data_IF_382041224914
#
_entry.id   IF_382041224914
#
_cell.length_a   1.000
_cell.length_b   1.000
_cell.length_c   1.000
_cell.angle_alpha   90.00
_cell.angle_beta   90.00
_cell.angle_gamma   90.00
#
_symmetry.space_group_name_H-M   'P 1'
#
loop_
_entity.id
_entity.type
_entity.pdbx_description
1 polymer ?
#
# COMPACT_ATOMS: atom_id res chain seq x y z
N UNK A 1 14.56 -23.93 55.09
CA UNK A 1 14.63 -23.54 53.53
C UNK A 1 13.50 -24.57 52.67
N UNK A 2 12.01 -24.39 53.14
CA UNK A 2 11.30 -24.55 51.92
C UNK A 2 10.30 -23.47 51.64
N UNK A 3 10.75 -22.22 52.14
CA UNK A 3 10.43 -20.65 51.76
C UNK A 3 10.65 -20.32 50.70
N UNK A 4 11.92 -20.50 50.26
CA UNK A 4 12.72 -20.34 48.79
C UNK A 4 12.39 -20.70 47.42
N UNK A 5 11.61 -22.03 47.77
CA UNK A 5 10.89 -22.94 46.76
C UNK A 5 9.65 -21.82 46.01
N UNK A 6 9.32 -21.24 46.46
CA UNK A 6 7.75 -20.51 45.97
C UNK A 6 8.38 -19.03 45.03
N UNK A 7 9.23 -18.26 45.87
CA UNK A 7 10.31 -17.18 45.58
C UNK A 7 10.70 -17.38 44.37
N UNK A 8 11.64 -18.28 43.95
CA UNK A 8 12.52 -19.09 43.00
C UNK A 8 11.63 -19.16 41.28
N UNK A 9 10.41 -20.50 41.79
CA UNK A 9 9.77 -20.32 40.68
C UNK A 9 8.74 -19.16 40.58
N UNK A 10 8.41 -17.90 40.83
CA UNK A 10 7.28 -17.20 40.46
C UNK A 10 8.76 -15.92 39.69
N UNK A 11 9.95 -16.16 40.10
CA UNK A 11 11.02 -14.98 39.53
C UNK A 11 10.93 -15.91 38.07
N UNK A 12 11.44 -16.72 37.94
CA UNK A 12 11.19 -17.67 36.32
C UNK A 12 10.25 -17.22 35.99
N UNK A 13 8.69 -17.59 36.16
CA UNK A 13 7.77 -17.60 35.19
C UNK A 13 7.31 -16.21 34.43
N UNK A 14 8.49 -14.90 35.70
CA UNK A 14 8.66 -13.78 34.57
C UNK A 14 9.68 -13.64 33.43
N UNK A 15 10.94 -14.75 33.38
CA UNK A 15 11.48 -14.42 32.52
C UNK A 15 10.89 -15.28 31.24
N UNK A 16 10.06 -15.82 31.40
CA UNK A 16 9.71 -16.38 30.22
C UNK A 16 8.61 -15.64 29.13
N UNK A 17 8.15 -14.94 29.64
CA UNK A 17 7.07 -13.59 29.23
C UNK A 17 7.70 -13.26 28.05
N UNK A 18 9.04 -13.13 27.66
CA UNK A 18 9.76 -12.74 26.84
C UNK A 18 9.65 -12.75 25.43
N UNK A 19 9.72 -14.36 24.49
CA UNK A 19 9.27 -14.82 23.91
C UNK A 19 7.94 -15.03 23.00
N UNK A 20 6.94 -14.59 23.59
CA UNK A 20 5.45 -14.93 22.62
C UNK A 20 5.37 -13.41 22.62
N UNK A 21 5.70 -12.29 22.53
CA UNK A 21 5.69 -11.10 21.90
C UNK A 21 5.21 -10.80 20.62
N UNK A 22 5.87 -11.47 19.69
CA UNK A 22 6.58 -11.09 18.54
C UNK A 22 5.54 -12.41 17.10
N UNK A 23 4.60 -13.13 18.26
CA UNK A 23 3.48 -13.88 17.55
C UNK A 23 2.34 -13.10 18.08
N UNK A 24 2.28 -12.75 18.43
CA UNK A 24 0.58 -11.66 18.54
C UNK A 24 0.10 -10.63 17.77
N UNK A 25 1.32 -10.27 17.26
CA UNK A 25 1.07 -9.34 15.89
C UNK A 25 0.65 -9.60 14.34
N UNK A 26 1.00 -11.26 14.44
CA UNK A 26 0.65 -12.41 13.30
C UNK A 26 -1.04 -12.44 13.43
N UNK A 27 -1.38 -12.65 14.81
CA UNK A 27 -2.65 -12.92 14.55
C UNK A 27 -4.05 -11.96 14.30
N UNK A 28 -3.02 -10.63 14.59
CA UNK A 28 -4.28 -9.58 14.19
C UNK A 28 -4.17 -8.89 12.96
N UNK A 29 -3.43 -9.55 11.85
CA UNK A 29 -3.56 -9.60 10.28
C UNK A 29 -4.15 -10.99 9.81
N UNK A 30 -5.03 -11.05 9.70
CA UNK A 30 -6.05 -11.82 8.84
C UNK A 30 -5.15 -12.19 7.23
N UNK A 31 -4.66 -13.38 6.91
CA UNK A 31 -4.30 -13.82 5.88
C UNK A 31 -4.84 -13.01 4.38
N UNK A 32 -3.79 -12.37 4.12
CA UNK A 32 -3.34 -11.82 2.82
C UNK A 32 -2.06 -11.04 3.08
N UNK A 33 -1.32 -11.55 2.29
CA UNK A 33 0.00 -11.25 1.46
C UNK A 33 0.12 -9.51 1.75
N UNK A 34 1.45 -9.25 2.95
CA UNK A 34 2.68 -8.43 2.70
C UNK A 34 2.78 -7.71 1.91
N UNK A 35 1.90 -6.84 1.89
CA UNK A 35 1.32 -5.01 1.31
C UNK A 35 2.07 -4.18 1.92
N UNK A 36 2.64 -4.19 3.20
CA UNK A 36 2.62 -3.36 4.41
C UNK A 36 4.38 -2.83 4.33
N UNK A 37 4.75 -3.34 3.23
CA UNK A 37 6.42 -2.99 2.89
C UNK A 37 6.21 -1.80 1.93
N UNK A 38 6.48 -0.55 3.32
CA UNK A 38 6.39 1.15 2.60
C UNK A 38 6.43 1.54 1.31
N UNK A 39 5.32 2.71 1.21
CA UNK A 39 6.14 3.88 -0.07
C UNK A 39 7.28 3.85 0.10
N UNK A 40 8.35 3.68 -1.40
CA UNK A 40 10.09 3.72 -1.40
C UNK A 40 10.01 5.75 -1.82
N UNK A 41 11.07 5.99 -0.95
CA UNK A 41 11.22 7.36 -0.36
C UNK A 41 10.82 8.45 -1.50
N UNK A 42 10.58 9.47 -1.15
CA UNK A 42 10.08 11.00 -1.90
C UNK A 42 11.24 11.67 -1.82
N UNK A 43 12.20 11.87 -2.48
CA UNK A 43 12.77 12.93 -2.92
C UNK A 43 11.98 13.42 -4.52
N UNK A 44 11.46 14.91 -3.64
CA UNK A 44 10.73 15.65 -4.68
C UNK A 44 9.32 15.74 -4.77
N UNK A 45 8.59 15.09 -3.54
CA UNK A 45 6.88 15.17 -3.47
C UNK A 45 6.34 14.08 -4.56
N UNK A 46 6.94 13.25 -5.52
CA UNK A 46 6.55 11.90 -5.91
C UNK A 46 6.70 10.71 -5.25
N UNK A 47 5.34 10.06 -5.29
CA UNK A 47 5.55 8.94 -4.39
C UNK A 47 5.69 7.69 -5.54
N UNK A 48 6.29 6.64 -5.41
CA UNK A 48 6.63 5.73 -6.32
C UNK A 48 6.48 4.00 -5.19
N UNK A 49 5.78 3.50 -5.85
CA UNK A 49 5.39 1.83 -5.27
C UNK A 49 5.50 0.85 -6.30
N UNK A 50 6.55 -0.48 -6.15
CA UNK A 50 6.65 -1.44 -7.00
C UNK A 50 5.64 -2.74 -6.14
N UNK A 51 4.68 -3.15 -7.87
CA UNK A 51 3.18 -3.89 -7.00
C UNK A 51 3.98 -5.76 -7.79
N UNK A 52 3.87 -6.24 -7.19
CA UNK A 52 3.75 -7.65 -7.34
C UNK A 52 3.13 -8.55 -7.92
N UNK A 53 2.10 -7.78 -9.17
CA UNK A 53 1.16 -7.96 -9.72
C UNK A 53 0.99 -7.38 -11.29
N UNK A 54 0.31 -8.10 -12.06
CA UNK A 54 0.21 -8.11 -13.59
C UNK A 54 -0.41 -6.47 -13.73
N UNK A 55 0.23 -5.79 -14.90
CA UNK A 55 -0.54 -3.71 -14.94
C UNK A 55 -1.91 -4.21 -14.96
N UNK A 56 -2.74 -4.49 -15.84
CA UNK A 56 -3.93 -4.87 -15.63
C UNK A 56 -4.40 -4.90 -14.31
N UNK A 57 -4.63 -5.44 -13.22
CA UNK A 57 -4.15 -5.28 -12.42
C UNK A 57 -4.07 -4.19 -11.40
N UNK A 58 -3.40 -3.84 -11.40
CA UNK A 58 -3.29 -2.66 -10.19
C UNK A 58 -3.52 -1.56 -11.23
N UNK A 59 -3.52 -1.34 -12.57
CA UNK A 59 -4.64 -0.27 -13.51
C UNK A 59 -6.41 -0.23 -12.83
N UNK A 60 -7.39 -1.51 -12.85
CA UNK A 60 -7.97 -1.46 -12.21
C UNK A 60 -8.17 -0.94 -10.55
N UNK A 61 -7.32 -1.92 -9.79
CA UNK A 61 -6.83 -1.13 -8.67
C UNK A 61 -7.17 0.47 -8.45
N UNK A 62 -6.59 0.98 -9.21
CA UNK A 62 -6.43 2.54 -9.35
C UNK A 62 -7.93 2.91 -9.50
N UNK A 63 -8.03 2.61 -10.31
CA UNK A 63 -9.37 3.27 -10.94
C UNK A 63 -10.63 3.14 -9.72
N UNK A 64 -10.51 2.04 -9.24
CA UNK A 64 -11.54 1.55 -7.86
C UNK A 64 -11.11 2.53 -6.95
N UNK A 65 -9.87 2.48 -6.44
CA UNK A 65 -8.97 3.19 -5.38
C UNK A 65 -9.98 4.86 -5.84
N UNK A 66 -9.00 5.61 -7.03
CA UNK A 66 -9.75 6.89 -7.50
C UNK A 66 -11.09 7.56 -7.30
N UNK A 67 -12.09 6.15 -7.93
CA UNK A 67 -13.51 6.55 -7.58
C UNK A 67 -13.81 6.64 -6.19
N UNK A 68 -13.12 5.58 -5.31
CA UNK A 68 -13.53 5.32 -4.05
C UNK A 68 -13.04 6.98 -3.03
N UNK A 69 -12.01 7.29 -3.52
CA UNK A 69 -11.57 8.60 -2.93
C UNK A 69 -12.28 9.94 -3.87
N UNK A 70 -13.52 9.61 -4.69
CA UNK A 70 -14.06 10.62 -5.49
C UNK A 70 -13.12 11.40 -6.24
N UNK A 71 -11.95 11.19 -6.50
CA UNK A 71 -11.17 11.71 -7.67
C UNK A 71 -11.47 11.60 -9.48
N UNK A 72 -11.84 12.35 -9.84
CA UNK A 72 -12.74 12.94 -11.31
C UNK A 72 -11.34 12.15 -12.38
N UNK A 73 -11.61 11.28 -12.58
CA UNK A 73 -10.98 10.64 -14.04
C UNK A 73 -11.09 11.67 -15.26
N UNK A 74 -9.74 13.05 -15.09
CA UNK A 74 -10.13 13.78 -16.61
C UNK A 74 -9.63 13.16 -17.81
N UNK A 75 -8.55 12.63 -17.30
CA UNK A 75 -7.52 11.91 -19.08
C UNK A 75 -7.07 10.67 -18.93
N UNK A 76 -7.12 9.60 -19.78
CA UNK A 76 -6.39 8.27 -19.96
C UNK A 76 -5.66 8.47 -20.80
N UNK A 77 -4.52 7.69 -20.98
CA UNK A 77 -3.65 8.02 -22.22
C UNK A 77 -2.51 6.89 -22.05
N UNK A 78 -2.18 6.02 -22.75
CA UNK A 78 -1.21 4.90 -22.94
C UNK A 78 0.11 5.29 -23.93
N UNK A 79 1.09 4.89 -23.13
CA UNK A 79 2.35 5.16 -23.93
C UNK A 79 3.54 4.06 -23.57
N UNK A 80 3.68 3.50 -25.05
CA UNK A 80 4.55 2.42 -24.96
C UNK A 80 3.88 1.36 -24.26
N UNK A 81 4.71 0.70 -22.92
CA UNK A 81 4.50 0.11 -21.77
C UNK A 81 3.68 1.06 -20.29
N UNK A 82 3.57 1.91 -20.61
CA UNK A 82 2.75 3.06 -19.35
C UNK A 82 1.53 3.20 -19.52
N UNK A 83 0.60 2.90 -18.89
CA UNK A 83 -0.45 3.44 -18.89
C UNK A 83 -0.50 5.03 -18.24
N UNK A 84 -0.95 6.05 -18.32
CA UNK A 84 -1.09 7.18 -17.35
C UNK A 84 -2.51 7.55 -16.76
N UNK A 85 -2.85 8.26 -15.98
CA UNK A 85 -4.34 8.63 -15.40
C UNK A 85 -3.92 9.80 -14.93
N UNK A 86 -4.88 10.89 -15.66
CA UNK A 86 -4.39 12.06 -14.74
C UNK A 86 -6.33 12.28 -14.41
N UNK A 87 -6.29 12.91 -12.59
CA UNK A 87 -7.55 12.41 -12.24
C UNK A 87 -7.52 13.73 -11.18
N UNK A 88 -8.54 14.63 -10.75
CA UNK A 88 -8.76 15.96 -10.56
C UNK A 88 -9.59 15.82 -9.17
N UNK A 89 -9.12 16.71 -7.68
CA UNK A 89 -9.52 16.51 -6.72
C UNK A 89 -9.54 18.37 -6.64
N UNK A 90 -10.88 18.78 -6.48
CA UNK A 90 -10.99 20.13 -5.76
C UNK A 90 -9.87 21.28 -6.78
N UNK A 91 -8.39 21.27 -5.95
CA UNK A 91 -7.52 22.29 -5.81
C UNK A 91 -6.30 21.39 -6.57
N UNK A 92 -6.37 20.14 -6.75
CA UNK A 92 -5.23 19.49 -7.09
C UNK A 92 -5.30 18.36 -8.34
N UNK A 93 -4.48 17.90 -8.93
CA UNK A 93 -4.20 17.05 -9.85
C UNK A 93 -3.67 16.49 -9.43
N UNK A 94 -3.63 14.70 -9.80
CA UNK A 94 -3.30 13.62 -9.95
C UNK A 94 -2.60 12.95 -11.32
N UNK A 95 -1.55 12.49 -11.35
CA UNK A 95 -0.62 12.13 -12.18
C UNK A 95 0.08 10.82 -12.02
N UNK A 96 -0.83 9.55 -12.43
CA UNK A 96 -1.24 8.38 -12.27
C UNK A 96 -0.22 8.05 -13.50
N UNK A 97 0.97 7.52 -13.23
CA UNK A 97 1.66 6.43 -14.15
C UNK A 97 2.05 5.04 -13.83
N UNK A 98 1.30 4.24 -14.44
CA UNK A 98 1.53 2.66 -14.49
C UNK A 98 2.04 1.66 -15.42
N UNK A 99 3.24 1.61 -14.76
CA UNK A 99 4.36 1.21 -16.19
C UNK A 99 4.70 -0.61 -16.02
N UNK A 100 4.31 -1.35 -16.60
CA UNK A 100 5.12 -2.81 -16.58
C UNK A 100 5.62 -2.92 -16.89
N UNK A 101 6.57 -3.71 -15.44
CA UNK A 101 7.78 -3.46 -15.61
C UNK A 101 8.04 -5.43 -16.17
N UNK A 102 7.49 -6.11 -15.90
CA UNK A 102 7.28 -7.70 -16.17
C UNK A 102 6.10 -8.01 -16.51
N UNK A 103 5.90 -9.27 -16.72
CA UNK A 103 4.44 -9.85 -16.76
C UNK A 103 3.68 -9.92 -15.64
N UNK A 104 4.67 -9.80 -14.17
CA UNK A 104 4.19 -9.69 -12.78
C UNK A 104 4.40 -8.66 -11.57
N UNK A 105 5.32 -7.88 -12.68
CA UNK A 105 6.14 -6.42 -11.71
C UNK A 105 4.98 -5.35 -12.60
N UNK A 106 4.86 -4.61 -12.08
CA UNK A 106 4.31 -3.41 -11.90
C UNK A 106 4.87 -1.76 -11.18
N UNK A 107 5.70 -1.10 -11.97
CA UNK A 107 5.43 0.27 -11.03
C UNK A 107 4.83 1.18 -11.00
N UNK A 108 4.27 1.97 -10.14
CA UNK A 108 3.08 2.97 -10.01
C UNK A 108 4.02 4.75 -9.47
N UNK A 109 3.81 5.18 -10.29
CA UNK A 109 4.53 6.66 -10.07
C UNK A 109 3.40 7.77 -9.89
N UNK A 110 3.13 8.49 -8.56
CA UNK A 110 2.16 9.31 -8.52
C UNK A 110 2.44 10.70 -7.94
N UNK A 111 2.37 11.53 -8.97
CA UNK A 111 2.59 12.86 -8.56
C UNK A 111 1.42 13.87 -8.15
N UNK A 112 1.03 14.19 -7.37
CA UNK A 112 -0.04 15.37 -6.78
C UNK A 112 0.71 16.92 -6.79
N UNK A 113 -0.36 17.47 -7.90
CA UNK A 113 0.26 18.82 -7.81
C UNK A 113 -1.08 19.86 -7.69
N UNK A 114 -1.06 20.79 -6.50
CA UNK A 114 -1.98 21.85 -6.16
C UNK A 114 -1.94 22.76 -7.42
N UNK A 115 -3.23 23.23 -7.25
CA UNK A 115 -3.62 24.34 -8.78
C UNK A 115 -2.75 25.47 -8.79
N UNK A 116 -1.91 25.68 -8.14
CA UNK A 116 -0.67 26.70 -8.68
C UNK A 116 0.30 26.04 -9.30
N UNK A 117 0.22 24.89 -9.36
CA UNK A 117 1.72 24.46 -10.08
C UNK A 117 2.68 24.08 -9.37
N UNK A 118 3.35 25.47 -7.85
CA UNK A 118 4.15 25.42 -6.88
C UNK A 118 4.74 24.21 -6.18
N UNK A 119 3.52 23.65 -5.31
CA UNK A 119 3.72 22.83 -4.60
C UNK A 119 3.09 21.36 -5.15
N UNK A 120 4.05 20.13 -4.35
CA UNK A 120 3.09 18.98 -4.41
C UNK A 120 2.71 18.19 -3.16
N UNK A 121 1.83 17.89 -3.55
CA UNK A 121 0.88 17.14 -2.34
C UNK A 121 1.76 15.50 -2.11
N UNK A 122 2.47 15.58 -1.33
CA UNK A 122 3.08 13.81 -0.97
C UNK A 122 2.65 12.95 -0.35
N UNK A 123 1.44 13.70 0.59
CA UNK A 123 0.61 13.16 1.72
C UNK A 123 -0.42 12.52 0.21
N UNK A 124 -0.57 13.30 0.09
CA UNK A 124 -2.18 12.62 -1.22
C UNK A 124 -1.15 11.39 -1.96
N UNK A 125 -0.47 11.57 -2.42
CA UNK A 125 0.71 11.09 -3.20
C UNK A 125 0.58 9.42 -2.51
N UNK A 126 0.33 9.72 -1.60
CA UNK A 126 1.67 8.12 -0.99
C UNK A 126 0.10 7.38 -0.52
N UNK A 127 -1.11 8.30 0.02
CA UNK A 127 -2.56 7.77 0.33
C UNK A 127 -3.19 6.72 -0.99
N UNK A 128 -2.98 7.83 -2.03
CA UNK A 128 -3.19 7.11 -3.57
C UNK A 128 -2.45 5.47 -3.96
N UNK A 129 -1.51 5.94 -3.28
CA UNK A 129 -0.73 3.97 -3.87
C UNK A 129 -1.24 3.46 -2.31
N UNK A 130 -1.19 4.14 -1.28
CA UNK A 130 -1.98 3.02 -0.16
C UNK A 130 -3.41 2.47 -0.34
N UNK A 131 -4.13 3.09 -0.55
CA UNK A 131 -5.61 2.85 -1.05
C UNK A 131 -5.69 1.88 -2.52
N UNK A 132 -4.25 1.98 -3.25
CA UNK A 132 -4.30 1.43 -4.59
C UNK A 132 -3.94 0.01 -4.21
N UNK A 133 -3.24 0.11 -3.03
CA UNK A 133 -2.08 -1.67 -2.93
C UNK A 133 -3.50 -2.26 -1.89
N UNK A 134 -4.14 -1.32 -0.97
CA UNK A 134 -5.32 -2.47 0.09
C UNK A 134 -6.28 -2.61 -1.14
N UNK A 135 -6.66 -2.07 -2.52
CA UNK A 135 -8.06 -2.50 -3.12
C UNK A 135 -7.63 -3.52 -3.89
N UNK A 136 -6.36 -3.58 -4.36
CA UNK A 136 -5.59 -4.60 -5.35
C UNK A 136 -5.69 -5.85 -4.30
N UNK A 137 -5.32 -5.49 -3.45
CA UNK A 137 -5.35 -7.33 -2.41
C UNK A 137 -6.61 -7.80 -2.06
N UNK A 138 -7.31 -7.23 -1.99
CA UNK A 138 -9.06 -7.15 -2.14
C UNK A 138 -9.74 -8.00 -3.27
N UNK A 139 -9.16 -6.88 -4.59
CA UNK A 139 -9.20 -7.86 -5.45
C UNK A 139 -8.82 -8.83 -5.69
N UNK A 140 -7.32 -9.61 -5.31
CA UNK A 140 -6.72 -10.92 -5.83
C UNK A 140 -6.93 -11.59 -4.63
N UNK A 141 -7.91 -11.26 -3.91
CA UNK A 141 -8.51 -11.92 -2.43
C UNK A 141 -9.53 -12.83 -3.05
N UNK A 142 -10.26 -11.86 -3.53
CA UNK A 142 -11.55 -12.15 -4.07
C UNK A 142 -11.67 -13.21 -5.17
N UNK A 143 -10.56 -12.87 -6.51
CA UNK A 143 -10.30 -13.53 -7.36
C UNK A 143 -9.80 -15.12 -6.60
N UNK A 144 -8.97 -15.39 -5.85
CA UNK A 144 -8.52 -16.24 -5.64
C UNK A 144 -9.47 -17.00 -4.96
N UNK A 145 -10.24 -16.87 -4.35
CA UNK A 145 -11.57 -17.55 -3.44
C UNK A 145 -12.90 -17.72 -4.44
N UNK A 146 -12.84 -17.63 -5.67
CA UNK A 146 -13.36 -17.74 -7.11
C UNK A 146 -13.16 -19.03 -8.00
N UNK A 147 -12.03 -19.61 -7.40
CA UNK A 147 -11.51 -20.78 -8.04
C UNK A 147 -11.41 -22.70 -7.14
#
# INVERSE_FOLDING_TARGET
MRKLLPILVATAALALSGCAGVGLTLFGVGTGTASSVGVNHTLTGIAYKTFTAPEANVYKATEDTLNTMALVIADRSQEQNTRKIVAKARDRTAEIEIEKLTANATRMRVTVIEEDGFFRDSATATEIIIQTAGTLDAQLAVRNGRK
#
